data_IF_111192784619
#
_entry.id   IF_111192784619
#
_cell.length_a   1.000
_cell.length_b   1.000
_cell.length_c   1.000
_cell.angle_alpha   90.00
_cell.angle_beta   90.00
_cell.angle_gamma   90.00
#
_symmetry.space_group_name_H-M   'P 1'
#
loop_
_entity.id
_entity.type
_entity.pdbx_description
1 polymer ?
#
# COMPACT_ATOMS: atom_id res chain seq x y z
N UNK A 1 -3.07 -11.17 12.67
CA UNK A 1 -1.70 -11.32 11.97
C UNK A 1 -1.41 -10.05 10.85
N UNK A 2 -0.81 -9.13 11.51
CA UNK A 2 -0.20 -8.02 10.80
C UNK A 2 0.67 -8.08 9.77
N UNK A 3 0.01 -7.56 7.96
CA UNK A 3 0.85 -7.71 7.25
C UNK A 3 1.82 -6.98 7.00
N UNK A 4 3.03 -6.43 6.03
CA UNK A 4 4.01 -5.74 6.18
C UNK A 4 3.41 -4.50 5.91
N UNK A 5 2.36 -4.09 5.18
CA UNK A 5 1.43 -2.51 5.02
C UNK A 5 0.79 -1.92 6.20
N UNK A 6 0.03 -2.85 6.66
CA UNK A 6 -0.32 -2.63 8.25
C UNK A 6 0.51 -1.87 9.66
N UNK A 7 1.75 -2.99 8.99
CA UNK A 7 3.12 -2.48 10.35
C UNK A 7 3.34 -1.36 9.75
N UNK A 8 3.45 -1.21 8.66
CA UNK A 8 4.58 0.49 8.10
C UNK A 8 3.35 1.31 8.66
N UNK A 9 2.29 1.44 8.24
CA UNK A 9 1.08 2.61 8.99
C UNK A 9 1.25 2.52 10.15
N UNK A 10 1.24 0.66 11.09
CA UNK A 10 1.35 1.06 12.50
C UNK A 10 2.39 2.49 12.88
N UNK A 11 4.07 1.68 12.58
CA UNK A 11 4.74 3.00 13.06
C UNK A 11 4.94 3.93 12.39
N UNK A 12 4.52 4.74 10.99
CA UNK A 12 4.18 5.92 10.68
C UNK A 12 3.31 6.63 11.33
N UNK A 13 2.69 6.11 11.96
CA UNK A 13 1.32 6.78 12.61
C UNK A 13 2.11 7.14 14.09
N UNK A 14 2.32 6.22 14.65
CA UNK A 14 3.21 6.40 15.98
C UNK A 14 4.71 7.51 15.82
N UNK A 15 5.07 7.72 14.80
CA UNK A 15 5.94 8.69 14.49
C UNK A 15 5.54 10.17 14.12
N UNK A 16 4.39 9.93 13.42
CA UNK A 16 3.93 11.48 12.57
C UNK A 16 3.09 11.54 13.42
N UNK A 17 1.86 11.10 13.81
CA UNK A 17 0.37 11.31 14.70
C UNK A 17 0.10 10.77 15.87
N UNK A 18 0.98 10.80 17.04
CA UNK A 18 1.03 10.23 17.85
C UNK A 18 -0.22 10.45 18.81
N UNK A 19 -0.79 11.69 18.84
CA UNK A 19 -2.10 11.84 19.56
C UNK A 19 -3.35 11.20 18.94
N UNK A 20 -3.15 10.85 17.21
CA UNK A 20 -4.32 10.90 17.07
C UNK A 20 -4.39 8.57 16.93
N UNK A 21 -2.99 8.35 17.09
CA UNK A 21 -2.91 6.99 17.16
C UNK A 21 -3.33 6.72 18.49
N UNK A 22 -3.30 7.58 19.43
CA UNK A 22 -3.76 7.42 20.98
C UNK A 22 -5.18 7.00 21.06
N UNK A 23 -5.64 7.36 20.36
CA UNK A 23 -7.31 7.58 19.48
C UNK A 23 -7.58 6.76 19.33
N UNK A 24 -7.13 5.33 18.99
CA UNK A 24 -7.35 4.24 18.16
C UNK A 24 -7.83 3.20 19.71
N UNK A 25 -8.77 2.89 19.99
CA UNK A 25 -8.96 1.74 21.20
C UNK A 25 -8.50 0.57 20.90
N UNK A 26 -8.36 0.06 19.44
CA UNK A 26 -7.49 -1.59 19.10
C UNK A 26 -6.60 -1.24 18.07
N UNK A 27 -5.49 -0.84 18.31
CA UNK A 27 -4.52 -0.53 16.88
C UNK A 27 -4.23 -1.89 16.17
N UNK A 28 -4.16 -2.48 17.09
CA UNK A 28 -3.52 -4.08 16.36
C UNK A 28 -4.68 -4.64 15.42
N UNK A 29 -6.11 -4.49 15.95
CA UNK A 29 -7.02 -5.09 14.77
C UNK A 29 -7.27 -3.92 13.76
N UNK A 30 -6.57 -2.55 13.80
CA UNK A 30 -7.20 -1.40 13.44
C UNK A 30 -6.14 -1.28 12.22
N UNK A 31 -4.91 -1.52 12.42
CA UNK A 31 -3.40 -1.57 11.47
C UNK A 31 -3.98 -2.81 10.55
N UNK A 32 -4.06 -4.10 10.99
CA UNK A 32 -4.83 -5.59 10.71
C UNK A 32 -5.56 -5.18 9.28
N UNK A 33 -6.35 -4.57 9.42
CA UNK A 33 -7.68 -4.27 8.33
C UNK A 33 -6.98 -3.25 7.41
N UNK A 34 -6.65 -2.45 7.81
CA UNK A 34 -6.01 -1.43 6.82
C UNK A 34 -5.09 -1.73 6.12
N UNK A 35 -3.74 -2.81 7.02
CA UNK A 35 -3.05 -3.52 5.72
C UNK A 35 -3.64 -4.24 5.00
N UNK A 36 -4.46 -5.47 5.25
CA UNK A 36 -5.17 -5.81 4.41
C UNK A 36 -6.00 -5.14 3.34
N UNK A 37 -6.69 -4.23 3.79
CA UNK A 37 -7.29 -3.46 2.39
C UNK A 37 -6.49 -2.36 1.66
N UNK A 38 -5.08 -2.19 2.33
CA UNK A 38 -3.85 -1.72 1.32
C UNK A 38 -3.41 -2.93 0.40
N UNK A 39 -3.12 -4.34 0.75
CA UNK A 39 -2.80 -4.78 0.23
C UNK A 39 -3.75 -5.38 -1.05
N UNK A 40 -5.21 -5.44 -0.71
CA UNK A 40 -6.29 -5.55 -2.11
C UNK A 40 -5.73 -4.53 -2.66
N UNK A 41 -5.92 -3.14 -2.51
CA UNK A 41 -5.42 -1.84 -3.19
C UNK A 41 -4.23 -1.97 -3.99
N UNK A 42 -3.16 -2.23 -3.52
CA UNK A 42 -1.72 -2.30 -4.18
C UNK A 42 -1.82 -3.79 -5.60
N UNK A 43 -2.46 -4.59 -5.14
CA UNK A 43 -3.14 -5.70 -6.18
C UNK A 43 -4.51 -4.95 -7.56
N UNK A 44 -5.28 -3.94 -7.12
CA UNK A 44 -5.86 -3.65 -8.26
C UNK A 44 -4.87 -3.02 -8.81
N UNK A 45 -4.18 -1.73 -8.19
CA UNK A 45 -3.81 -0.71 -9.05
C UNK A 45 -2.84 -1.10 -9.67
N UNK A 46 -2.27 -2.08 -9.56
CA UNK A 46 -0.79 -2.65 -9.89
C UNK A 46 -1.48 -3.53 -11.22
N UNK A 47 -2.61 -3.93 -11.03
CA UNK A 47 -2.98 -4.21 -12.47
C UNK A 47 -3.87 -3.40 -13.53
N UNK A 48 -4.50 -2.21 -13.10
CA UNK A 48 -4.96 -0.96 -13.57
C UNK A 48 -3.47 0.01 -14.50
N UNK A 49 -2.11 -0.17 -13.61
CA UNK A 49 -1.03 0.18 -14.04
C UNK A 49 -0.28 -0.53 -15.03
N UNK A 50 -0.55 -1.54 -14.31
CA UNK A 50 0.39 -2.33 -15.68
C UNK A 50 -0.78 -2.65 -17.06
N UNK A 51 -1.55 -2.39 -17.50
CA UNK A 51 -2.18 -2.53 -18.98
C UNK A 51 -2.40 -3.72 -19.11
N UNK A 52 -3.04 -4.02 -20.01
CA UNK A 52 -3.25 -5.67 -20.93
C UNK A 52 -1.77 -5.96 -21.75
N UNK A 53 -1.76 -7.05 -22.13
CA UNK A 53 0.07 -7.41 -22.74
C UNK A 53 -0.22 -6.94 -23.72
N UNK A 54 0.81 -6.55 -23.91
CA UNK A 54 0.70 -6.04 -25.48
C UNK A 54 1.67 -7.72 -26.35
N UNK A 55 1.09 -7.13 -27.70
CA UNK A 55 1.11 -8.39 -28.67
C UNK A 55 2.50 -8.11 -28.83
N UNK A 56 3.59 -9.78 -28.78
CA UNK A 56 4.88 -9.64 -29.10
C UNK A 56 5.64 -9.25 -27.89
N UNK A 57 5.11 -8.80 -26.64
CA UNK A 57 5.44 -8.63 -25.79
C UNK A 57 6.85 -10.46 -25.37
N UNK A 58 8.14 -9.46 -25.20
CA UNK A 58 9.02 -10.61 -24.46
C UNK A 58 8.45 -10.86 -23.18
N UNK A 59 9.14 -12.04 -22.45
CA UNK A 59 8.86 -12.56 -21.30
C UNK A 59 9.49 -11.96 -20.61
N UNK A 60 10.65 -11.26 -20.67
CA UNK A 60 11.41 -10.45 -19.63
C UNK A 60 11.00 -8.78 -19.43
N UNK A 61 10.18 -8.40 -20.24
CA UNK A 61 9.80 -7.05 -20.82
C UNK A 61 8.65 -7.23 -20.21
N UNK A 62 7.51 -8.57 -19.68
CA UNK A 62 6.79 -8.24 -18.80
C UNK A 62 6.97 -8.43 -17.90
N UNK A 63 7.83 -9.53 -17.34
CA UNK A 63 8.14 -8.86 -15.83
C UNK A 63 8.77 -7.56 -15.55
N UNK A 64 8.82 -6.86 -16.27
CA UNK A 64 9.54 -5.80 -15.67
C UNK A 64 8.99 -4.56 -15.82
N UNK A 65 7.92 -4.18 -16.81
CA UNK A 65 6.60 -3.91 -16.30
C UNK A 65 5.99 -4.50 -15.42
N UNK A 66 5.22 -5.81 -14.80
CA UNK A 66 4.52 -5.97 -13.87
C UNK A 66 5.36 -5.49 -12.40
N UNK A 67 6.68 -5.91 -12.60
CA UNK A 67 7.45 -5.21 -11.33
C UNK A 67 7.16 -3.73 -11.25
N UNK A 68 7.34 -2.94 -12.25
CA UNK A 68 7.65 -1.59 -12.39
C UNK A 68 5.98 -1.01 -11.92
N UNK A 69 4.57 -1.49 -12.57
CA UNK A 69 3.64 -1.49 -12.05
C UNK A 69 3.29 -1.43 -10.53
N UNK A 70 3.74 -2.95 -10.04
CA UNK A 70 3.91 -3.01 -8.62
C UNK A 70 4.65 -1.91 -7.37
N UNK A 71 5.77 -1.40 -8.16
CA UNK A 71 6.74 -0.70 -7.32
C UNK A 71 5.45 0.75 -7.26
N UNK A 72 5.65 1.59 -8.44
CA UNK A 72 4.54 2.54 -8.69
C UNK A 72 2.72 2.48 -8.18
N UNK A 73 2.35 1.23 -7.74
CA UNK A 73 1.07 0.67 -6.85
C UNK A 73 1.20 1.52 -5.48
N UNK A 74 2.60 -0.01 -4.90
CA UNK A 74 2.86 0.56 -3.56
C UNK A 74 3.34 1.76 -3.21
N UNK A 75 3.78 2.91 -4.02
CA UNK A 75 4.02 4.08 -3.59
C UNK A 75 3.22 4.93 -3.42
N UNK A 76 1.90 4.49 -4.32
CA UNK A 76 0.69 5.38 -4.24
C UNK A 76 -0.33 5.18 -3.26
N UNK A 77 -0.58 3.45 -2.75
CA UNK A 77 -1.16 3.00 -1.68
C UNK A 77 -0.58 3.62 -0.75
N UNK A 78 0.52 3.39 -0.16
CA UNK A 78 1.66 3.99 1.20
C UNK A 78 1.44 5.63 1.50
N UNK A 79 1.55 6.73 0.14
CA UNK A 79 1.07 8.11 -0.14
C UNK A 79 -0.39 8.27 0.52
N UNK A 80 -1.30 7.56 0.08
CA UNK A 80 -3.10 7.76 -0.15
C UNK A 80 -3.92 7.14 1.04
N UNK A 81 -3.04 5.71 1.88
CA UNK A 81 -4.06 5.50 2.65
C UNK A 81 -2.78 4.76 3.82
N UNK A 82 -1.41 4.60 3.48
CA UNK A 82 -0.51 4.60 5.08
C UNK A 82 0.11 5.55 4.94
N UNK A 83 -0.27 6.34 5.30
CA UNK A 83 0.41 8.09 6.34
C UNK A 83 -0.89 8.45 6.63
N UNK A 84 -0.70 9.48 7.82
CA UNK A 84 -1.67 9.94 8.25
C UNK A 84 -1.85 11.15 7.15
N UNK A 85 -3.05 11.92 6.98
CA UNK A 85 -3.39 12.83 6.22
C UNK A 85 -2.49 14.25 6.96
N UNK A 86 -1.81 14.39 5.92
CA UNK A 86 -0.63 15.93 6.89
C UNK A 86 -1.10 17.08 6.09
N UNK A 87 -2.28 16.74 5.48
CA UNK A 87 -3.25 18.78 5.89
C UNK A 87 -3.75 18.71 7.00
N UNK A 88 -2.75 19.88 7.76
CA UNK A 88 -2.74 20.43 8.89
C UNK A 88 -2.33 21.94 8.12
#
# INVERSE_FOLDING_TARGET
MMNTYGKFAQEAWKTTAPAEYALIPDPVQWFEALGEEAAQRVGELMMELAGPDPAGEAYLEKVGRLNASKMQAEEIVRAEMLTPDRRC
#
